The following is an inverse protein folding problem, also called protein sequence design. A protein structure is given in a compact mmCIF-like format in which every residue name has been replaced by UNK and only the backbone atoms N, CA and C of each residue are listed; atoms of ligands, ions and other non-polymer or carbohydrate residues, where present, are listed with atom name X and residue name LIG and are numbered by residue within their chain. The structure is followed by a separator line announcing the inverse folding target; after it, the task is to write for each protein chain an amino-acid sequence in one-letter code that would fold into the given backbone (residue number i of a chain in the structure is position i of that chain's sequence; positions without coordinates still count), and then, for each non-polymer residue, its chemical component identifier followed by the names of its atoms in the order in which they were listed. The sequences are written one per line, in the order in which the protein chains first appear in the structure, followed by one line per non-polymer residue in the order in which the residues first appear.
data_IF_600999087851
#
_entry.id   IF_600999087851
#
_cell.length_a   1.000
_cell.length_b   1.000
_cell.length_c   1.000
_cell.angle_alpha   90.00
_cell.angle_beta   90.00
_cell.angle_gamma   90.00
#
_symmetry.space_group_name_H-M   'P 1'
#
loop_
_entity.id
_entity.type
_entity.pdbx_description
1 polymer ?
#
# COMPACT_ATOMS: atom_id res chain seq x y z
N UNK A 1 -18.19 20.28 -18.86
CA UNK A 1 -17.69 19.52 -18.32
C UNK A 1 -18.21 19.43 -16.61
N UNK A 2 -18.55 18.64 -15.88
CA UNK A 2 -18.92 18.30 -14.11
C UNK A 2 -17.60 19.13 -13.79
N UNK A 3 -17.71 19.81 -12.72
CA UNK A 3 -17.05 20.31 -11.66
C UNK A 3 -16.46 19.27 -10.91
N UNK A 4 -15.36 19.07 -10.94
CA UNK A 4 -14.74 17.71 -9.87
C UNK A 4 -15.22 18.78 -8.53
N UNK A 5 -15.72 17.45 -7.57
CA UNK A 5 -15.82 17.71 -6.17
C UNK A 5 -15.24 16.60 -5.14
N UNK A 6 -14.89 15.51 -5.40
CA UNK A 6 -13.88 14.21 -5.02
C UNK A 6 -12.93 14.05 -5.87
N UNK A 7 -11.82 14.05 -4.54
CA UNK A 7 -10.55 13.98 -4.96
C UNK A 7 -10.21 12.20 -4.09
N UNK A 8 -10.18 11.24 -4.75
CA UNK A 8 -9.88 9.78 -4.36
C UNK A 8 -8.41 9.49 -4.05
N UNK A 9 -7.67 8.89 -3.17
CA UNK A 9 -6.50 8.50 -3.09
C UNK A 9 -6.18 6.96 -3.49
N UNK A 10 -4.99 6.80 -3.50
CA UNK A 10 -4.54 5.17 -3.11
C UNK A 10 -3.94 6.31 -1.75
N UNK A 11 -3.24 5.15 -1.19
CA UNK A 11 -2.60 5.42 0.11
C UNK A 11 -0.89 4.49 -0.07
N UNK A 12 -0.67 3.61 -0.06
CA UNK A 12 0.86 3.26 0.01
C UNK A 12 1.38 3.74 -1.30
N UNK A 13 2.86 4.61 -0.80
CA UNK A 13 3.61 4.93 -2.39
C UNK A 13 2.91 6.67 -3.09
N UNK A 14 1.46 6.76 -2.20
CA UNK A 14 1.05 7.87 -3.10
C UNK A 14 0.73 8.70 -1.85
N UNK A 15 0.21 8.67 -0.60
CA UNK A 15 0.16 9.75 0.95
C UNK A 15 1.14 9.11 1.67
N UNK A 16 1.10 7.72 1.64
CA UNK A 16 2.35 7.40 2.97
C UNK A 16 3.33 6.06 2.05
N UNK A 17 4.73 6.93 2.80
CA UNK A 17 5.82 6.39 1.99
C UNK A 17 6.33 4.64 2.14
N UNK A 18 5.71 4.16 1.86
CA UNK A 18 5.77 2.69 1.65
C UNK A 18 7.26 2.20 1.88
N UNK A 19 7.92 2.38 0.52
CA UNK A 19 9.14 2.10 0.12
C UNK A 19 10.37 2.86 1.16
N UNK A 20 10.31 4.03 1.78
CA UNK A 20 10.96 4.16 3.06
C UNK A 20 10.85 3.74 4.37
N UNK A 21 9.26 3.54 5.00
CA UNK A 21 8.85 3.18 5.72
C UNK A 21 9.38 1.25 5.98
N UNK A 22 8.85 0.61 4.77
CA UNK A 22 9.29 -0.66 4.63
C UNK A 22 10.67 -1.02 4.91
N UNK A 23 11.66 0.17 4.05
CA UNK A 23 13.23 0.00 4.45
C UNK A 23 13.51 0.10 5.66
N UNK A 24 12.84 0.97 6.56
CA UNK A 24 13.39 1.52 8.23
C UNK A 24 12.74 -0.04 8.68
N UNK A 25 11.52 -0.36 8.83
CA UNK A 25 10.96 -1.33 9.42
C UNK A 25 12.16 -3.23 9.62
N UNK A 26 12.60 -3.14 8.01
CA UNK A 26 12.95 -4.16 7.54
C UNK A 26 14.68 -4.14 8.39
N UNK A 27 15.02 -3.16 7.96
CA UNK A 27 16.88 -2.60 8.52
C UNK A 27 16.65 -2.85 10.15
N UNK A 28 15.20 -2.42 10.97
CA UNK A 28 15.46 -3.16 12.35
C UNK A 28 15.25 -4.16 12.90
N UNK A 29 14.56 -5.04 12.01
CA UNK A 29 14.50 -6.63 12.42
C UNK A 29 15.45 -7.30 11.48
N UNK A 30 16.26 -6.68 10.59
CA UNK A 30 17.45 -7.36 9.88
C UNK A 30 18.74 -7.18 11.54
N UNK A 31 18.96 -5.88 12.03
CA UNK A 31 19.63 -5.81 13.42
C UNK A 31 18.96 -6.60 14.39
N UNK A 32 17.86 -6.72 14.71
CA UNK A 32 17.22 -7.37 15.71
C UNK A 32 17.47 -8.88 15.85
N UNK A 33 17.50 -9.50 14.56
CA UNK A 33 18.12 -10.78 14.50
C UNK A 33 18.90 -11.24 13.83
N UNK A 34 19.84 -10.43 13.93
CA UNK A 34 21.54 -10.72 13.35
C UNK A 34 22.06 -11.36 12.60
N UNK A 35 21.17 -10.48 11.17
CA UNK A 35 21.25 -11.83 10.33
C UNK A 35 22.61 -11.23 9.32
N UNK A 36 23.39 -10.31 9.42
CA UNK A 36 24.62 -10.14 9.28
C UNK A 36 25.76 -10.99 9.86
N UNK A 37 25.56 -11.75 10.85
CA UNK A 37 26.41 -12.39 11.54
C UNK A 37 26.32 -13.58 11.39
N UNK A 38 24.60 -14.30 11.07
CA UNK A 38 23.96 -15.32 11.35
C UNK A 38 24.00 -16.01 9.84
N UNK A 39 24.04 -15.27 8.94
CA UNK A 39 24.29 -15.55 7.46
C UNK A 39 25.29 -14.63 6.34
N UNK A 40 26.33 -13.87 6.93
CA UNK A 40 27.46 -12.89 6.32
C UNK A 40 26.37 -11.94 4.66
N UNK A 41 25.24 -11.33 5.00
CA UNK A 41 24.83 -10.37 4.45
C UNK A 41 24.72 -9.56 5.18
N UNK A 42 24.98 -8.27 3.98
CA UNK A 42 24.83 -6.70 3.91
C UNK A 42 23.13 -6.93 4.32
N UNK A 43 22.56 -5.98 4.43
CA UNK A 43 21.23 -5.10 4.99
C UNK A 43 21.33 -4.87 2.93
N UNK A 44 22.14 -4.00 2.08
CA UNK A 44 21.89 -3.96 0.92
C UNK A 44 21.85 -4.98 0.09
N UNK A 45 22.21 -5.77 0.63
CA UNK A 45 22.19 -7.33 -0.15
C UNK A 45 20.67 -8.06 -0.22
N UNK A 46 20.54 -7.84 1.19
CA UNK A 46 18.85 -8.43 1.55
C UNK A 46 17.59 -7.64 1.15
N UNK A 47 17.82 -6.34 0.77
CA UNK A 47 16.79 -5.62 1.27
C UNK A 47 16.44 -6.19 -0.46
N UNK A 48 16.93 -5.97 -1.51
CA UNK A 48 16.92 -5.75 -3.04
C UNK A 48 15.49 -7.28 -3.48
N UNK A 49 16.23 -7.70 -2.57
CA UNK A 49 15.27 -9.44 -2.59
C UNK A 49 13.76 -9.70 -1.69
N UNK A 50 14.09 -8.79 -0.81
CA UNK A 50 12.70 -8.44 -0.17
C UNK A 50 11.93 -7.25 -1.20
N UNK A 51 11.98 -6.59 -1.55
CA UNK A 51 11.48 -5.48 -2.29
C UNK A 51 11.15 -6.18 -3.85
N UNK A 52 11.72 -7.16 -4.26
CA UNK A 52 11.20 -8.18 -5.44
C UNK A 52 10.14 -9.11 -5.21
N UNK A 53 10.51 -9.51 -4.07
CA UNK A 53 9.38 -11.05 -4.03
C UNK A 53 8.09 -9.96 -3.60
N UNK A 54 8.23 -9.09 -2.76
CA UNK A 54 7.09 -8.27 -2.65
C UNK A 54 6.14 -8.11 -3.54
N UNK A 55 6.62 -6.81 -5.17
CA UNK A 55 6.55 -6.57 -5.95
C UNK A 55 5.56 -7.65 -6.99
N UNK A 56 6.57 -8.72 -7.03
CA UNK A 56 5.79 -9.75 -7.76
C UNK A 56 4.98 -10.68 -6.98
N UNK A 57 4.68 -10.81 -5.69
CA UNK A 57 3.73 -11.55 -4.97
C UNK A 57 2.71 -10.47 -5.21
N UNK A 58 2.84 -9.33 -4.83
CA UNK A 58 1.32 -8.30 -5.05
C UNK A 58 0.86 -8.04 -6.55
N UNK A 59 1.66 -8.32 -7.55
CA UNK A 59 1.46 -8.45 -8.92
C UNK A 59 0.30 -9.70 -9.41
N UNK A 60 0.80 -10.84 -8.52
CA UNK A 60 0.12 -12.18 -8.57
C UNK A 60 -1.07 -11.85 -8.13
N UNK A 61 -1.51 -11.37 -6.72
CA UNK A 61 -2.63 -10.95 -6.12
C UNK A 61 -3.14 -10.11 -7.05
N UNK A 62 -2.79 -9.22 -7.70
CA UNK A 62 -3.58 -8.88 -8.54
C UNK A 62 -4.25 -9.53 -9.92
N UNK A 63 -3.38 -9.92 -10.54
CA UNK A 63 -4.09 -10.95 -11.63
C UNK A 63 -4.59 -11.75 -10.96
N UNK A 64 -5.12 -12.49 -9.38
CA UNK A 64 -5.90 -13.46 -9.15
C UNK A 64 -5.42 -14.55 -8.60
N UNK A 65 -4.24 -14.89 -8.91
CA UNK A 65 -3.57 -15.88 -8.63
C UNK A 65 -3.05 -16.20 -7.51
N UNK A 66 -2.74 -15.61 -6.34
CA UNK A 66 -2.87 -16.32 -5.06
C UNK A 66 -3.21 -14.98 -4.35
N UNK A 67 -3.64 -15.53 -3.12
CA UNK A 67 -4.17 -14.65 -1.81
C UNK A 67 -3.25 -13.68 -1.15
N UNK A 68 -4.03 -13.27 0.15
CA UNK A 68 -3.09 -11.99 0.76
C UNK A 68 -2.55 -12.86 1.61
N UNK A 69 -3.27 -14.20 2.14
CA UNK A 69 -2.60 -15.32 2.94
C UNK A 69 -1.58 -16.00 2.56
N UNK A 70 -1.46 -16.24 0.66
CA UNK A 70 -0.27 -16.69 0.31
C UNK A 70 1.04 -15.68 -0.03
N UNK A 71 0.47 -14.37 0.07
CA UNK A 71 1.14 -13.08 0.22
C UNK A 71 2.30 -13.52 1.64
N UNK A 72 1.63 -13.26 2.71
CA UNK A 72 2.38 -13.17 3.31
C UNK A 72 3.37 -14.34 3.88
N UNK A 73 2.73 -15.63 3.56
CA UNK A 73 3.38 -17.13 3.93
C UNK A 73 4.72 -17.04 2.86
N UNK A 74 4.75 -16.96 1.81
CA UNK A 74 5.73 -16.21 0.70
C UNK A 74 6.67 -15.16 0.98
N UNK A 75 5.97 -14.35 1.30
CA UNK A 75 7.11 -12.74 1.14
C UNK A 75 8.17 -13.15 1.67
N UNK A 76 8.61 -13.33 2.24
CA UNK A 76 9.90 -13.74 3.60
C UNK A 76 10.73 -14.90 2.92
N UNK A 77 9.92 -15.81 2.81
CA UNK A 77 10.27 -17.36 2.54
C UNK A 77 11.38 -17.25 1.14
N UNK A 78 10.12 -16.41 -0.12
CA UNK A 78 11.09 -16.43 -1.24
C UNK A 78 12.31 -15.05 -0.74
N UNK A 79 12.25 -14.09 -0.38
CA UNK A 79 13.12 -13.16 -0.24
C UNK A 79 14.37 -14.22 0.72
N UNK A 80 14.14 -14.65 1.52
CA UNK A 80 15.38 -15.64 2.16
C UNK A 80 15.80 -16.62 1.24
N UNK A 81 15.40 -17.09 0.57
CA UNK A 81 15.06 -18.40 -0.19
C UNK A 81 16.13 -17.97 -1.73
N UNK A 82 16.02 -16.98 -2.11
CA UNK A 82 16.48 -15.73 -2.97
C UNK A 82 18.43 -16.08 -2.31
N UNK A 83 18.25 -15.77 -1.48
CA UNK A 83 19.90 -15.50 -0.51
C UNK A 83 20.24 -16.72 -0.14
N UNK A 84 19.82 -17.87 -0.79
CA UNK A 84 20.31 -19.14 -0.14
C UNK A 84 19.98 -19.05 1.74
N UNK A 85 19.28 -18.76 2.21
CA UNK A 85 18.68 -18.41 3.22
C UNK A 85 17.55 -19.87 3.52
N UNK A 86 17.51 -21.45 3.53
CA UNK A 86 16.68 -22.10 3.53
C UNK A 86 15.88 -21.72 5.23
N UNK A 87 15.73 -21.24 6.06
CA UNK A 87 15.24 -20.71 7.34
C UNK A 87 13.69 -20.65 7.28
N UNK A 88 12.89 -20.74 6.81
CA UNK A 88 11.38 -20.48 6.67
C UNK A 88 10.95 -20.52 8.05
N UNK A 89 11.69 -20.83 9.51
CA UNK A 89 11.23 -20.78 10.65
C UNK A 89 11.55 -18.94 11.31
N UNK A 90 12.69 -18.38 10.69
CA UNK A 90 13.19 -17.25 10.74
C UNK A 90 12.63 -16.36 9.92
N UNK A 91 11.87 -16.85 8.57
CA UNK A 91 10.99 -16.41 7.30
C UNK A 91 9.57 -15.39 7.92
N UNK A 92 8.88 -16.64 8.84
CA UNK A 92 8.06 -16.50 9.16
C UNK A 92 7.64 -15.44 10.90
N UNK A 93 9.16 -15.28 11.42
CA UNK A 93 9.19 -14.56 12.44
C UNK A 93 8.94 -13.59 11.96
N UNK A 94 10.06 -13.11 10.62
CA UNK A 94 10.29 -11.48 10.08
C UNK A 94 9.16 -11.20 9.46
N UNK A 95 8.06 -12.13 8.91
CA UNK A 95 6.68 -11.60 8.20
C UNK A 95 5.48 -11.30 9.33
N UNK A 96 5.80 -12.20 10.58
CA UNK A 96 4.71 -11.50 11.97
C UNK A 96 5.04 -9.92 12.25
N UNK A 97 6.43 -10.17 12.89
CA UNK A 97 7.31 -9.20 12.89
C UNK A 97 7.10 -7.66 12.46
N UNK A 98 7.28 -8.25 10.96
CA UNK A 98 7.36 -6.86 9.62
C UNK A 98 5.71 -6.08 9.81
N UNK A 99 4.79 -7.03 10.19
CA UNK A 99 2.98 -6.76 10.22
C UNK A 99 2.93 -5.21 11.12
N UNK A 100 3.69 -5.50 12.07
CA UNK A 100 3.76 -4.86 13.52
C UNK A 100 4.93 -3.28 13.80
N UNK A 101 6.12 -4.02 12.82
CA UNK A 101 6.98 -2.95 13.17
C UNK A 101 6.77 -2.00 11.99
N UNK A 102 6.16 -2.36 10.94
CA UNK A 102 6.18 -1.14 9.91
C UNK A 102 4.85 -0.39 10.27
N UNK A 103 4.49 -0.31 10.62
CA UNK A 103 3.14 1.07 11.48
C UNK A 103 4.23 2.06 12.70
N UNK A 104 5.29 1.40 13.24
CA UNK A 104 6.09 2.14 13.90
C UNK A 104 6.97 3.51 13.35
N UNK A 105 6.79 3.57 11.99
CA UNK A 105 7.29 4.25 10.96
C UNK A 105 6.35 5.28 10.31
N UNK A 106 6.59 6.76 10.03
CA UNK A 106 5.28 7.36 9.90
C UNK A 106 5.81 8.20 8.71
N UNK A 107 6.24 8.04 7.93
CA UNK A 107 6.95 8.80 7.01
C UNK A 107 6.05 8.99 5.69
N UNK A 108 5.67 10.04 5.52
CA UNK A 108 4.19 10.44 4.27
C UNK A 108 5.23 10.99 3.28
N UNK A 109 4.75 10.84 1.78
CA UNK A 109 5.38 11.09 0.66
C UNK A 109 5.26 12.68 0.53
N UNK A 110 6.71 13.35 0.44
CA UNK A 110 7.02 14.42 0.27
C UNK A 110 5.46 15.29 -0.42
N UNK A 111 5.57 16.33 0.42
CA UNK A 111 4.50 17.12 0.14
C UNK A 111 2.87 16.59 -0.28
N UNK A 112 2.55 15.26 1.11
CA UNK A 112 1.37 14.62 0.45
C UNK A 112 0.52 15.62 1.67
N UNK A 113 0.99 16.00 2.51
CA UNK A 113 0.35 16.84 3.60
C UNK A 113 -0.01 18.25 2.96
N UNK A 114 1.01 18.84 2.27
CA UNK A 114 0.39 20.54 2.16
C UNK A 114 -0.61 20.52 0.59
N UNK A 115 -0.41 18.87 0.53
CA UNK A 115 -1.65 18.78 -1.07
C UNK A 115 -2.55 18.38 -0.20
N UNK A 116 -3.09 18.17 0.79
CA UNK A 116 -4.00 17.56 1.71
C UNK A 116 -4.44 18.75 2.31
N UNK A 117 -4.01 19.46 2.97
CA UNK A 117 -4.53 20.78 3.26
C UNK A 117 -4.81 21.88 2.19
N UNK A 118 -4.16 21.51 1.29
CA UNK A 118 -4.68 22.62 -0.03
C UNK A 118 -6.25 21.75 -0.43
N UNK A 119 -6.15 20.87 -0.62
CA UNK A 119 -7.14 20.56 -1.37
C UNK A 119 -8.77 20.14 -0.25
N UNK A 120 -8.62 19.50 0.84
CA UNK A 120 -9.37 19.40 1.80
C UNK A 120 -10.33 20.70 2.42
N UNK A 121 -10.24 22.14 1.84
CA UNK A 121 -11.21 22.97 1.88
C UNK A 121 -11.81 23.06 1.19
N UNK A 122 -11.72 22.53 -0.67
CA UNK A 122 -12.17 22.64 -1.87
C UNK A 122 -13.00 21.32 -2.15
N UNK A 123 -12.42 20.25 -1.82
CA UNK A 123 -13.04 19.39 -2.24
C UNK A 123 -13.27 17.90 -0.94
N UNK A 124 -14.13 17.16 -1.28
CA UNK A 124 -14.72 16.21 -0.28
C UNK A 124 -13.23 15.12 -0.47
N UNK A 125 -12.44 14.97 0.55
CA UNK A 125 -11.44 13.48 0.28
C UNK A 125 -11.52 12.45 0.51
N UNK A 126 -11.37 11.36 -0.10
CA UNK A 126 -11.51 9.97 -0.19
C UNK A 126 -10.18 9.23 -0.56
N UNK A 127 -9.99 7.64 0.34
CA UNK A 127 -9.28 6.78 -0.17
C UNK A 127 -9.57 5.40 -0.53
N UNK A 128 -8.91 4.63 -0.97
CA UNK A 128 -9.46 3.38 -1.53
C UNK A 128 -8.14 2.49 -1.51
N UNK A 129 -7.81 1.88 -1.09
CA UNK A 129 -6.60 0.97 -0.62
C UNK A 129 -6.74 -0.64 -1.02
N UNK A 130 -5.52 -1.22 -1.59
CA UNK A 130 -5.52 -2.73 -1.71
C UNK A 130 -5.06 -3.16 -0.66
N UNK A 131 -3.86 -2.50 0.29
CA UNK A 131 -3.04 -2.92 1.36
C UNK A 131 -4.17 -3.54 2.63
N UNK A 132 -3.24 -4.21 3.67
CA UNK A 132 -4.50 -4.93 4.49
C UNK A 132 -4.87 -3.77 5.46
N UNK A 133 -6.53 -4.36 5.79
CA UNK A 133 -7.11 -3.19 6.89
C UNK A 133 -6.73 -3.02 8.10
N UNK A 134 -5.71 -3.96 9.25
CA UNK A 134 -5.28 -3.23 9.88
C UNK A 134 -4.14 -2.75 10.17
N UNK A 135 -3.20 -2.90 8.87
CA UNK A 135 -2.10 -1.84 8.79
C UNK A 135 -2.82 -0.53 8.48
N UNK A 136 -3.21 -0.46 7.08
CA UNK A 136 -3.66 0.90 6.52
C UNK A 136 -4.44 1.51 7.61
N UNK A 137 -4.95 0.91 8.80
CA UNK A 137 -5.62 2.03 10.03
C UNK A 137 -4.47 2.36 10.84
N UNK A 138 -3.55 1.44 11.26
CA UNK A 138 -2.60 2.10 11.79
C UNK A 138 -1.66 3.11 11.11
N UNK A 139 -1.41 2.93 9.78
CA UNK A 139 -0.79 3.78 8.93
C UNK A 139 -1.35 4.97 9.03
N UNK A 140 -2.78 5.36 8.84
CA UNK A 140 -3.41 6.34 8.66
C UNK A 140 -3.79 6.82 10.21
N UNK A 141 -3.99 6.30 11.21
CA UNK A 141 -3.84 7.03 12.47
C UNK A 141 -2.46 7.34 12.85
N UNK A 142 -1.49 6.53 12.46
CA UNK A 142 0.32 7.37 13.38
C UNK A 142 0.48 8.17 12.54
N UNK A 143 0.28 8.40 11.29
CA UNK A 143 0.51 9.47 10.46
C UNK A 143 -0.29 10.53 10.34
N UNK A 144 -1.25 10.75 11.12
CA UNK A 144 -2.01 11.68 11.43
C UNK A 144 -3.26 11.85 10.33
N UNK A 145 -2.82 11.09 9.03
CA UNK A 145 -3.98 11.42 7.81
C UNK A 145 -5.52 11.00 8.07
N UNK A 146 -6.25 10.40 8.92
CA UNK A 146 -7.26 9.81 8.98
C UNK A 146 -8.17 11.16 8.68
N UNK A 147 -8.10 12.45 9.20
CA UNK A 147 -8.48 13.65 9.78
C UNK A 147 -9.15 13.75 8.38
N UNK A 148 -8.02 14.05 7.01
CA UNK A 148 -8.25 14.50 5.56
C UNK A 148 -9.88 13.85 5.12
N UNK A 149 -10.31 12.53 5.54
CA UNK A 149 -10.78 11.80 4.47
C UNK A 149 -12.20 11.56 5.44
N UNK A 150 -13.36 11.47 4.75
CA UNK A 150 -14.50 11.55 4.71
C UNK A 150 -14.90 10.21 4.53
N UNK A 151 -14.15 9.18 3.84
CA UNK A 151 -14.39 7.60 3.92
C UNK A 151 -12.76 7.20 3.02
N UNK A 152 -12.87 6.02 3.90
CA UNK A 152 -11.86 5.44 3.46
C UNK A 152 -12.43 3.69 3.45
N UNK A 153 -11.91 3.40 2.08
CA UNK A 153 -12.38 2.43 1.41
C UNK A 153 -11.33 0.85 1.57
N UNK A 154 -11.11 -0.20 2.56
CA UNK A 154 -10.65 -1.03 2.32
C UNK A 154 -11.04 -1.95 1.22
N UNK A 155 -9.95 -2.86 0.69
CA UNK A 155 -9.82 -3.44 -0.50
C UNK A 155 -10.51 -5.46 0.66
N UNK A 156 -9.94 -5.02 1.71
CA UNK A 156 -10.39 -6.05 2.47
C UNK A 156 -12.21 -6.45 2.96
N UNK A 157 -12.54 -5.17 2.95
CA UNK A 157 -14.47 -5.23 3.05
C UNK A 157 -15.20 -5.55 2.29
N UNK A 158 -15.01 -5.96 0.90
CA UNK A 158 -15.49 -6.85 -0.02
C UNK A 158 -14.49 -8.08 -0.85
N UNK A 159 -13.67 -7.94 0.15
CA UNK A 159 -12.53 -9.13 -1.10
C UNK A 159 -12.42 -8.75 -2.28
N UNK A 160 -12.13 -7.45 -2.63
CA UNK A 160 -11.93 -7.49 -4.31
C UNK A 160 -11.05 -6.02 -3.99
N UNK A 161 -9.95 -6.29 -4.58
CA UNK A 161 -8.88 -5.69 -4.86
C UNK A 161 -9.20 -4.81 -6.30
N UNK A 162 -8.70 -3.26 -6.03
CA UNK A 162 -8.00 -2.61 -7.46
C UNK A 162 -7.10 -3.54 -8.36
N UNK A 163 -7.62 -3.38 -9.63
CA UNK A 163 -8.50 -2.53 -10.57
C UNK A 163 -9.84 -3.13 -10.53
N UNK A 164 -10.52 -4.10 -10.14
CA UNK A 164 -11.75 -4.83 -10.30
C UNK A 164 -12.77 -3.24 -10.18
N UNK A 165 -13.81 -3.00 -11.40
CA UNK A 165 -14.87 -2.18 -10.81
C UNK A 165 -15.34 -2.02 -9.99
N UNK A 166 -16.29 -2.82 -9.09
CA UNK A 166 -16.48 -3.22 -8.02
C UNK A 166 -16.08 -2.74 -6.57
N UNK A 167 -14.81 -2.15 -6.85
CA UNK A 167 -14.15 -1.31 -5.15
C UNK A 167 -14.57 -0.09 -5.79
N UNK A 168 -14.21 0.31 -6.94
CA UNK A 168 -15.03 1.70 -7.14
C UNK A 168 -16.43 1.92 -7.59
N UNK A 169 -17.14 1.07 -7.91
CA UNK A 169 -18.45 1.02 -7.32
C UNK A 169 -19.03 1.13 -5.85
N UNK A 170 -18.52 0.71 -5.31
CA UNK A 170 -18.44 0.71 -3.65
C UNK A 170 -17.97 1.72 -2.93
N UNK A 171 -17.01 1.97 -3.52
CA UNK A 171 -16.12 3.86 -2.91
C UNK A 171 -17.52 4.54 -3.03
N UNK A 172 -18.12 4.81 -4.61
CA UNK A 172 -18.93 5.75 -4.56
C UNK A 172 -20.37 5.67 -3.88
N UNK A 173 -20.54 4.38 -3.73
CA UNK A 173 -21.96 4.20 -3.00
C UNK A 173 -21.66 4.46 -1.55
N UNK A 174 -20.50 4.26 -0.94
CA UNK A 174 -19.72 4.40 0.67
C UNK A 174 -20.26 6.36 0.49
N UNK A 175 -19.24 6.93 -0.45
CA UNK A 175 -18.81 8.26 -0.09
C UNK A 175 -20.23 9.32 -0.71
N UNK A 176 -21.07 8.53 -1.46
CA UNK A 176 -22.30 9.33 -2.15
C UNK A 176 -21.62 9.87 -3.55
N UNK A 177 -20.22 9.90 -3.54
CA UNK A 177 -19.87 10.84 -4.87
C UNK A 177 -20.35 10.15 -6.00
N UNK A 178 -20.07 11.17 -7.27
CA UNK A 178 -20.49 10.37 -8.58
C UNK A 178 -19.17 10.55 -9.84
N UNK A 179 -18.59 9.43 -10.05
CA UNK A 179 -17.71 9.34 -10.79
C UNK A 179 -17.24 10.39 -11.75
N UNK A 180 -18.38 10.92 -12.32
CA UNK A 180 -17.89 12.10 -13.11
C UNK A 180 -17.47 13.34 -12.42
N UNK A 181 -18.14 13.51 -11.09
CA UNK A 181 -17.38 14.16 -10.23
C UNK A 181 -16.18 14.39 -9.37
N UNK A 182 -15.26 13.12 -9.97
CA UNK A 182 -14.18 12.44 -8.96
C UNK A 182 -13.34 12.56 -9.84
N UNK A 183 -12.15 12.50 -8.95
CA UNK A 183 -10.77 12.62 -10.16
C UNK A 183 -10.03 11.23 -8.95
N UNK A 184 -9.49 9.98 -9.33
CA UNK A 184 -8.64 9.75 -9.00
C UNK A 184 -6.95 9.79 -8.42
N UNK A 185 -6.38 9.70 -8.08
CA UNK A 185 -4.30 9.73 -7.49
C UNK A 185 -3.94 8.51 -6.98
N UNK A 186 -2.73 8.08 -7.53
CA UNK A 186 -2.53 6.94 -7.22
C UNK A 186 -0.98 6.52 -8.37
N UNK A 187 -0.55 5.54 -7.47
CA UNK A 187 0.86 5.63 -8.00
C UNK A 187 0.91 3.89 -8.66
N UNK A 188 0.16 3.07 -8.59
CA UNK A 188 -0.10 1.78 -9.19
C UNK A 188 -0.51 2.01 -10.81
N UNK A 189 0.09 2.41 -11.87
CA UNK A 189 -0.50 1.84 -13.36
C UNK A 189 -1.75 1.63 -13.87
N UNK A 190 -1.78 0.25 -12.91
CA UNK A 190 -2.66 -0.83 -13.65
C UNK A 190 -4.15 -0.81 -12.67
N UNK A 191 -3.63 -0.29 -11.42
CA UNK A 191 -4.54 -0.75 -9.79
C UNK A 191 -5.09 0.60 -10.01
N UNK A 192 -4.71 2.14 -10.04
CA UNK A 192 -5.27 3.47 -10.04
C UNK A 192 -5.22 4.07 -11.32
N UNK A 193 -4.37 3.96 -12.36
CA UNK A 193 -4.83 4.97 -13.42
C UNK A 193 -5.46 4.37 -14.35
N UNK A 194 -5.16 2.82 -15.06
CA UNK A 194 -6.21 2.37 -15.51
C UNK A 194 -7.44 1.61 -15.34
N UNK A 195 -7.59 1.33 -13.61
CA UNK A 195 -9.01 1.09 -12.97
C UNK A 195 -9.45 2.17 -12.93
N UNK A 196 -9.18 2.98 -12.44
CA UNK A 196 -10.13 4.47 -12.31
C UNK A 196 -10.33 5.14 -13.53
N UNK A 197 -9.52 4.93 -14.69
CA UNK A 197 -10.34 5.41 -15.49
C UNK A 197 -11.12 4.30 -16.71
N UNK A 198 -11.03 3.24 -16.56
CA UNK A 198 -11.51 1.75 -17.04
C UNK A 198 -13.12 1.84 -16.62
N UNK A 199 -13.69 2.69 -15.04
CA UNK A 199 -14.43 2.79 -13.91
C UNK A 199 -15.32 3.94 -15.12
N UNK A 200 -14.44 4.48 -15.50
CA UNK A 200 -15.34 5.80 -16.05
C UNK A 200 -15.20 7.32 -14.96
N UNK A 201 -14.21 7.34 -14.35
CA UNK A 201 -13.51 8.37 -13.50
C UNK A 201 -12.36 9.45 -14.87
N UNK A 202 -12.02 10.14 -14.08
CA UNK A 202 -11.10 10.81 -14.27
C UNK A 202 -9.45 9.73 -13.09
N UNK A 203 -8.25 9.65 -13.67
CA UNK A 203 -7.12 9.70 -13.17
C UNK A 203 -5.85 10.52 -13.48
N UNK A 204 -5.37 10.81 -12.42
CA UNK A 204 -3.93 10.97 -12.20
C UNK A 204 -2.85 10.16 -11.87
N UNK A 205 -2.14 9.67 -12.55
CA UNK A 205 -1.07 8.49 -12.19
C UNK A 205 0.07 9.71 -11.63
N UNK A 206 0.42 8.76 -10.25
CA UNK A 206 1.55 9.82 -10.11
C UNK A 206 2.89 8.84 -9.85
N UNK A 207 3.60 9.23 -10.99
CA UNK A 207 4.86 8.40 -11.18
C UNK A 207 5.89 9.22 -9.76
N UNK A 208 6.88 8.32 -9.33
CA UNK A 208 7.54 8.47 -8.34
C UNK A 208 8.71 8.14 -8.40
#
# INVERSE_FOLDING_TARGET
MNKIKHAIFDLDNTLWDFRKNAKLALAELYVKHDVASRYNFSFDEFHPHYHESNENLWALIRDKRITKEELRERRFREAFDNLGIFNHELADIFEHEYMETITNFNEVVDGAIELLDYLKPKYTLHIITNGFIEVSKRKLESSDLTPYFDTITYADELQILKPDPRIYEFAMEKSGAKKEESIYIGDDWIADAVGAKAFGMKAIFFDR
#
